data_IF_161346112030
#
_entry.id   IF_161346112030
#
_cell.length_a   1.000
_cell.length_b   1.000
_cell.length_c   1.000
_cell.angle_alpha   90.00
_cell.angle_beta   90.00
_cell.angle_gamma   90.00
#
_symmetry.space_group_name_H-M   'P 1'
#
loop_
_entity.id
_entity.type
_entity.pdbx_description
1 polymer ?
#
# COMPACT_ATOMS: atom_id res chain seq x y z
N UNK A 1 -4.67 -7.70 1.12
CA UNK A 1 -5.87 -8.00 0.03
C UNK A 1 -6.37 -9.21 -0.82
N UNK A 2 -7.24 -9.14 -1.39
CA UNK A 2 -7.83 -10.30 -2.40
C UNK A 2 -7.14 -10.30 -3.72
N UNK A 3 -6.87 -11.34 -4.80
CA UNK A 3 -6.00 -11.41 -5.61
C UNK A 3 -6.93 -10.72 -6.73
N UNK A 4 -5.92 -10.07 -7.52
CA UNK A 4 -7.10 -9.65 -8.85
C UNK A 4 -7.84 -10.56 -9.58
N UNK A 5 -8.64 -10.67 -10.14
CA UNK A 5 -9.58 -12.05 -10.82
C UNK A 5 -9.00 -11.69 -11.92
N UNK A 6 -9.06 -13.25 -13.15
CA UNK A 6 -8.58 -13.21 -14.32
C UNK A 6 -8.78 -12.28 -15.23
N UNK A 7 -7.80 -11.58 -16.26
CA UNK A 7 -8.45 -10.35 -17.08
C UNK A 7 -9.32 -9.40 -16.42
N UNK A 8 -8.92 -9.23 -14.88
CA UNK A 8 -9.35 -7.82 -14.82
C UNK A 8 -8.20 -7.00 -14.21
N UNK A 9 -8.80 -5.36 -13.55
CA UNK A 9 -7.68 -4.80 -13.77
C UNK A 9 -8.14 -3.95 -12.38
N UNK A 10 -7.44 -3.75 -11.48
CA UNK A 10 -7.31 -2.95 -9.59
C UNK A 10 -6.87 -1.95 -10.24
N UNK A 11 -7.21 -0.53 -9.50
CA UNK A 11 -6.71 0.76 -9.42
C UNK A 11 -6.41 1.13 -8.35
N UNK A 12 -5.88 1.36 -7.29
CA UNK A 12 -5.64 2.45 -6.56
C UNK A 12 -5.20 3.50 -6.46
N UNK A 13 -5.72 4.84 -5.97
CA UNK A 13 -4.89 5.87 -5.84
C UNK A 13 -5.10 6.46 -4.01
N UNK A 14 -3.74 6.75 -3.59
CA UNK A 14 -3.52 6.96 -2.04
C UNK A 14 -3.20 8.55 -2.45
N UNK A 15 -3.75 9.45 -1.18
CA UNK A 15 -3.10 10.38 -0.92
C UNK A 15 -2.71 10.53 0.78
N UNK A 16 -1.25 10.98 0.90
CA UNK A 16 -1.40 11.10 2.53
C UNK A 16 -1.41 12.39 2.68
N UNK A 17 -1.99 12.88 3.34
CA UNK A 17 -1.49 14.56 4.19
C UNK A 17 -0.94 14.37 5.42
N UNK A 18 0.09 14.94 5.32
CA UNK A 18 1.48 14.81 6.60
C UNK A 18 0.75 16.16 7.68
N UNK A 19 0.92 16.01 9.03
CA UNK A 19 1.16 16.92 9.47
C UNK A 19 1.93 18.69 9.43
N UNK A 20 2.84 18.44 8.86
CA UNK A 20 4.16 19.20 7.89
C UNK A 20 4.10 19.94 6.92
N UNK A 21 2.81 20.00 6.26
CA UNK A 21 2.39 20.48 4.72
C UNK A 21 3.04 19.54 3.97
N UNK A 22 3.57 18.88 4.17
CA UNK A 22 3.41 17.52 2.94
C UNK A 22 3.10 16.65 2.47
N UNK A 23 2.54 16.32 1.10
CA UNK A 23 1.45 15.55 0.26
C UNK A 23 2.37 14.44 -0.32
N UNK A 24 1.65 12.96 0.13
CA UNK A 24 2.43 11.86 -0.92
C UNK A 24 1.44 10.96 -1.21
N UNK A 25 1.43 11.10 -2.84
CA UNK A 25 0.67 10.44 -3.56
C UNK A 25 1.49 8.92 -4.07
N UNK A 26 0.39 7.91 -3.92
CA UNK A 26 0.68 6.75 -4.13
C UNK A 26 -0.07 6.53 -5.39
N UNK A 27 0.29 5.14 -6.17
CA UNK A 27 -0.78 5.22 -7.66
C UNK A 27 -0.48 3.23 -7.27
N UNK A 28 -1.12 2.30 -7.66
CA UNK A 28 -1.07 0.96 -7.82
C UNK A 28 -1.89 0.32 -9.06
N UNK A 29 -1.37 0.13 -10.22
CA UNK A 29 -1.84 -0.53 -10.99
C UNK A 29 -2.05 -2.28 -11.04
N UNK A 30 -2.90 -3.06 -10.65
CA UNK A 30 -2.62 -4.71 -10.95
C UNK A 30 -3.57 -4.98 -11.68
N UNK A 31 -2.74 -5.64 -12.87
CA UNK A 31 -3.79 -6.77 -13.62
C UNK A 31 -3.53 -8.13 -12.80
N UNK A 32 -4.87 -9.22 -12.83
CA UNK A 32 -5.07 -10.68 -12.62
C UNK A 32 -5.03 -11.51 -13.93
N UNK A 33 -4.04 -12.02 -13.79
CA UNK A 33 -3.49 -13.40 -14.74
C UNK A 33 -3.80 -14.40 -14.69
N UNK A 34 -4.86 -14.77 -13.65
CA UNK A 34 -5.80 -15.93 -13.30
C UNK A 34 -4.81 -17.11 -12.40
N UNK A 35 -5.33 -17.97 -12.35
CA UNK A 35 -4.56 -18.75 -11.19
C UNK A 35 -3.97 -18.28 -9.90
N UNK A 36 -4.79 -17.58 -9.47
CA UNK A 36 -4.22 -16.63 -8.37
C UNK A 36 -2.83 -16.15 -8.30
N UNK A 37 -2.99 -15.70 -9.79
CA UNK A 37 -1.34 -14.90 -9.61
C UNK A 37 -1.90 -13.81 -9.93
N UNK A 38 -1.25 -12.15 -9.87
CA UNK A 38 -1.58 -10.95 -10.57
C UNK A 38 -0.16 -10.16 -10.01
N UNK A 39 -0.30 -9.34 -11.35
CA UNK A 39 1.01 -8.54 -11.49
C UNK A 39 0.55 -6.71 -11.49
N UNK A 40 1.36 -5.55 -11.34
CA UNK A 40 1.35 -4.76 -11.06
C UNK A 40 2.30 -3.60 -11.22
N UNK A 41 2.19 -2.53 -11.32
CA UNK A 41 3.06 -1.24 -11.09
C UNK A 41 2.60 -0.14 -10.44
N UNK A 42 3.53 0.13 -9.30
CA UNK A 42 3.09 1.36 -8.48
C UNK A 42 4.21 2.54 -8.57
N UNK A 43 3.22 3.48 -8.33
CA UNK A 43 4.46 4.66 -8.03
C UNK A 43 4.20 5.10 -6.44
N UNK A 44 5.44 5.12 -5.58
CA UNK A 44 5.37 5.19 -4.29
C UNK A 44 6.07 6.51 -3.96
N UNK A 45 5.41 6.86 -3.08
CA UNK A 45 6.23 8.10 -2.51
C UNK A 45 6.12 9.38 -3.76
N UNK A 46 5.70 9.87 -3.93
CA UNK A 46 5.57 10.91 -5.39
C UNK A 46 5.18 11.96 -4.18
N UNK A 47 6.09 12.77 -4.25
CA UNK A 47 5.91 13.97 -3.80
C UNK A 47 4.68 15.50 -4.16
N UNK A 48 3.66 16.03 -4.13
CA UNK A 48 3.06 16.51 -3.98
C UNK A 48 3.30 17.87 -3.57
N UNK A 49 3.41 19.11 -4.37
CA UNK A 49 3.47 20.37 -3.96
C UNK A 49 2.33 21.51 -4.61
N UNK A 50 1.58 22.21 -3.55
CA UNK A 50 0.69 23.33 -4.07
C UNK A 50 1.67 24.25 -4.09
N UNK A 51 2.68 24.95 -4.11
CA UNK A 51 3.68 25.78 -3.90
C UNK A 51 3.39 27.08 -5.02
N UNK A 52 3.52 28.40 -4.54
CA UNK A 52 3.56 29.36 -5.54
C UNK A 52 4.49 28.66 -6.76
N UNK A 53 3.99 29.05 -8.03
CA UNK A 53 4.26 28.58 -9.12
C UNK A 53 4.04 27.13 -10.25
N UNK A 54 3.35 26.56 -9.52
CA UNK A 54 2.45 25.45 -10.33
C UNK A 54 2.83 24.21 -10.60
N UNK A 55 3.74 24.11 -9.93
CA UNK A 55 4.58 22.32 -9.64
C UNK A 55 3.64 21.34 -8.50
N UNK A 56 3.20 20.73 -9.46
CA UNK A 56 2.05 19.60 -8.87
C UNK A 56 2.75 18.53 -8.16
N UNK A 57 3.50 18.16 -8.93
CA UNK A 57 4.88 17.11 -8.51
C UNK A 57 6.75 17.21 -8.32
N UNK A 58 7.17 17.26 -7.45
CA UNK A 58 8.70 17.68 -7.55
C UNK A 58 9.13 16.15 -7.15
N UNK A 59 10.69 15.98 -7.49
CA UNK A 59 11.61 15.05 -6.76
C UNK A 59 12.04 15.12 -5.69
N UNK A 60 11.60 14.93 -5.16
CA UNK A 60 12.13 14.61 -3.32
C UNK A 60 13.42 14.25 -3.39
N UNK A 61 14.47 14.04 -3.30
CA UNK A 61 15.75 13.57 -2.59
C UNK A 61 16.15 13.25 -1.18
N UNK A 62 15.32 14.06 -0.31
CA UNK A 62 15.92 14.10 0.75
C UNK A 62 14.91 12.87 1.37
N UNK A 63 15.94 12.05 2.48
CA UNK A 63 14.90 11.00 3.36
C UNK A 63 14.98 11.27 4.46
N UNK A 64 15.25 12.50 5.14
CA UNK A 64 15.11 12.96 6.26
C UNK A 64 13.35 12.99 6.67
N UNK A 65 12.79 12.97 5.74
CA UNK A 65 11.01 13.14 6.41
C UNK A 65 10.82 12.83 4.99
N UNK A 66 9.35 12.81 5.26
CA UNK A 66 8.30 12.20 4.02
C UNK A 66 7.93 13.23 3.55
N UNK A 67 7.58 13.32 2.23
CA UNK A 67 7.64 12.42 1.12
C UNK A 67 9.59 11.53 1.11
N UNK A 68 9.17 10.76 0.47
CA UNK A 68 10.53 9.53 0.65
C UNK A 68 10.94 10.08 -0.49
N UNK A 69 11.99 8.84 -1.18
CA UNK A 69 12.72 8.61 -3.06
C UNK A 69 11.21 8.73 -3.51
N UNK A 70 10.80 8.83 -4.53
CA UNK A 70 9.67 8.28 -5.50
C UNK A 70 10.24 7.37 -5.89
N UNK A 71 9.19 6.10 -6.40
CA UNK A 71 9.85 4.76 -6.70
C UNK A 71 9.46 4.37 -7.48
N UNK A 72 9.22 3.80 -8.53
CA UNK A 72 8.64 3.02 -9.85
C UNK A 72 8.64 1.22 -9.11
N UNK A 73 7.75 1.13 -8.78
CA UNK A 73 7.84 -0.51 -8.39
C UNK A 73 6.90 -1.59 -9.40
N UNK A 74 7.69 -2.95 -9.98
CA UNK A 74 7.08 -3.75 -10.41
C UNK A 74 6.49 -5.01 -9.29
N UNK A 75 5.12 -5.42 -9.55
CA UNK A 75 4.99 -6.09 -8.24
C UNK A 75 4.26 -7.59 -8.72
N UNK A 76 4.70 -8.41 -8.07
CA UNK A 76 4.24 -9.84 -8.63
C UNK A 76 4.03 -10.84 -6.98
N UNK A 77 2.45 -11.18 -7.14
CA UNK A 77 1.76 -11.55 -6.46
C UNK A 77 1.62 -12.91 -6.55
N UNK A 78 1.60 -13.91 -5.84
CA UNK A 78 0.83 -15.10 -5.75
C UNK A 78 -0.53 -15.40 -4.33
N UNK A 79 -1.24 -15.45 -4.58
CA UNK A 79 -2.29 -16.43 -3.72
C UNK A 79 -2.18 -18.03 -3.69
N UNK A 80 -1.96 -18.49 -2.75
CA UNK A 80 -2.18 -19.87 -2.55
C UNK A 80 -3.17 -20.23 -1.44
N UNK A 81 -4.31 -20.85 -1.87
CA UNK A 81 -5.15 -21.39 -1.06
C UNK A 81 -4.59 -22.39 -0.35
N UNK A 82 -5.13 -22.23 0.71
CA UNK A 82 -4.62 -23.24 2.24
C UNK A 82 -5.77 -23.97 2.45
N UNK A 83 -6.81 -23.41 2.38
CA UNK A 83 -7.64 -23.98 3.62
C UNK A 83 -8.78 -22.97 2.50
N UNK A 84 -9.97 -23.54 2.00
CA UNK A 84 -11.31 -23.21 0.59
C UNK A 84 -11.93 -21.72 1.84
N UNK A 85 -12.05 -20.84 0.82
CA UNK A 85 -12.98 -19.81 1.54
C UNK A 85 -12.47 -19.18 2.92
N UNK A 86 -11.52 -19.78 3.50
CA UNK A 86 -10.92 -19.45 4.61
C UNK A 86 -9.67 -18.63 5.34
N UNK A 87 -8.82 -19.56 4.50
CA UNK A 87 -6.65 -19.47 4.98
C UNK A 87 -6.57 -19.29 3.42
N UNK A 88 -5.42 -18.63 3.30
CA UNK A 88 -4.98 -18.10 1.73
C UNK A 88 -3.19 -17.54 2.52
N UNK A 89 -2.35 -17.63 1.81
CA UNK A 89 -1.08 -17.36 1.57
C UNK A 89 -1.23 -16.62 0.54
N UNK A 90 -0.33 -15.76 0.76
CA UNK A 90 -0.10 -14.31 -0.56
C UNK A 90 1.55 -14.06 -0.22
N UNK A 91 1.72 -14.42 -1.28
CA UNK A 91 3.87 -14.21 -1.47
C UNK A 91 3.91 -13.22 -2.77
N UNK A 92 4.47 -12.67 -2.38
CA UNK A 92 4.47 -11.36 -3.17
C UNK A 92 6.25 -10.91 -3.27
N UNK A 93 6.37 -10.04 -4.09
CA UNK A 93 7.81 -9.14 -4.46
C UNK A 93 6.76 -7.83 -5.18
N UNK A 94 8.32 -6.92 -5.00
CA UNK A 94 8.03 -5.61 -5.40
C UNK A 94 8.99 -5.01 -5.48
N UNK A 95 9.80 -4.64 -6.67
CA UNK A 95 10.98 -4.59 -7.39
C UNK A 95 10.73 -3.53 -8.50
N UNK A 96 11.71 -2.58 -8.18
CA UNK A 96 12.16 -1.83 -9.04
C UNK A 96 13.15 0.05 -8.59
N UNK A 97 13.24 1.14 -9.63
CA UNK A 97 14.52 1.96 -9.67
C UNK A 97 13.75 2.99 -8.51
N UNK A 98 14.79 3.42 -7.75
CA UNK A 98 14.39 5.06 -7.25
C UNK A 98 14.35 5.95 -8.16
N UNK A 99 13.59 6.85 -8.54
CA UNK A 99 13.48 7.86 -9.18
C UNK A 99 14.10 8.85 -9.20
N UNK A 100 15.36 9.11 -7.75
CA UNK A 100 15.65 10.35 -7.18
C UNK A 100 16.61 10.96 -8.83
N UNK A 101 16.97 12.39 -8.66
CA UNK A 101 17.17 13.17 -9.31
C UNK A 101 19.07 12.90 -8.90
N UNK A 102 19.73 12.36 -7.81
CA UNK A 102 20.89 11.88 -7.42
C UNK A 102 21.51 10.93 -7.85
N UNK A 103 22.33 10.48 -8.95
CA UNK A 103 22.94 9.49 -8.97
C UNK A 103 23.37 8.71 -7.92
N UNK A 104 23.56 8.83 -6.85
CA UNK A 104 24.14 8.08 -5.41
C UNK A 104 22.65 7.47 -5.17
N UNK A 105 21.60 8.10 -5.19
CA UNK A 105 20.48 7.18 -4.96
C UNK A 105 19.80 6.66 -6.08
N UNK A 106 20.51 6.25 -6.93
CA UNK A 106 19.79 5.66 -8.21
C UNK A 106 20.32 4.06 -8.10
N UNK A 107 18.98 3.48 -7.16
CA UNK A 107 19.36 2.32 -6.71
C UNK A 107 18.26 1.25 -7.07
N UNK A 108 18.25 -0.08 -7.21
CA UNK A 108 16.68 -0.51 -7.10
C UNK A 108 16.18 -0.63 -5.67
N UNK A 109 15.27 -0.29 -5.39
CA UNK A 109 14.29 -0.60 -4.42
C UNK A 109 13.90 -2.38 -4.29
N UNK A 110 13.62 -2.57 -3.45
CA UNK A 110 12.99 -4.03 -3.02
C UNK A 110 12.43 -4.39 -1.90
N UNK A 111 11.14 -5.00 -1.79
CA UNK A 111 9.93 -5.47 -0.65
C UNK A 111 9.60 -7.03 -1.25
N UNK A 112 9.92 -7.78 -0.38
CA UNK A 112 9.08 -9.24 -0.36
C UNK A 112 8.27 -9.68 1.03
N UNK A 113 7.21 -10.16 0.62
CA UNK A 113 6.45 -10.60 1.65
C UNK A 113 5.85 -12.22 1.77
N UNK A 114 5.20 -12.32 2.42
CA UNK A 114 4.55 -13.74 3.02
C UNK A 114 3.54 -13.44 4.19
N UNK A 115 2.34 -13.31 3.28
CA UNK A 115 1.05 -12.77 4.42
C UNK A 115 -0.56 -13.88 4.19
N UNK A 116 -0.11 -14.38 5.59
CA UNK A 116 -1.67 -15.58 6.22
C UNK A 116 -2.83 -14.51 5.68
N UNK A 117 -3.51 -15.13 5.21
CA UNK A 117 -4.83 -14.05 5.14
C UNK A 117 -6.00 -15.09 5.97
N UNK A 118 -6.32 -14.86 6.60
CA UNK A 118 -7.62 -15.48 7.61
C UNK A 118 -8.75 -14.74 7.36
N UNK A 119 -10.03 -15.67 6.72
CA UNK A 119 -11.33 -14.96 6.63
C UNK A 119 -12.31 -15.97 7.36
N UNK A 120 -12.28 -15.58 8.50
CA UNK A 120 -13.78 -16.09 9.43
C UNK A 120 -15.01 -16.29 9.04
N UNK A 121 -15.30 -15.39 8.27
CA UNK A 121 -16.30 -15.32 7.76
C UNK A 121 -16.60 -14.30 6.61
N UNK A 122 -17.81 -13.87 5.90
CA UNK A 122 -17.81 -12.63 4.20
C UNK A 122 -18.19 -11.42 4.86
N UNK A 123 -17.93 -11.15 6.01
CA UNK A 123 -17.90 -9.49 6.73
C UNK A 123 -16.60 -9.56 6.57
N UNK A 124 -15.53 -10.14 6.55
CA UNK A 124 -14.11 -9.58 6.71
C UNK A 124 -12.99 -10.40 6.92
N UNK A 125 -11.79 -10.27 7.07
CA UNK A 125 -10.85 -10.76 7.00
C UNK A 125 -9.67 -10.00 7.87
N UNK A 126 -8.18 -10.89 8.44
CA UNK A 126 -7.32 -10.78 9.12
C UNK A 126 -6.00 -11.12 7.99
N UNK A 127 -5.18 -9.92 7.72
CA UNK A 127 -3.82 -10.42 6.96
C UNK A 127 -2.79 -10.36 7.76
N UNK A 128 -1.65 -11.30 7.77
CA UNK A 128 -0.35 -10.85 8.67
C UNK A 128 0.51 -12.03 7.87
N UNK A 129 1.83 -11.39 8.43
CA UNK A 129 3.37 -12.06 7.99
C UNK A 129 4.06 -11.40 8.01
N UNK A 130 5.84 -12.04 7.50
CA UNK A 130 7.07 -11.31 7.60
C UNK A 130 7.31 -10.82 6.53
N UNK A 131 7.64 -9.48 6.38
CA UNK A 131 8.20 -8.82 5.16
C UNK A 131 9.73 -8.84 5.20
N UNK A 132 9.91 -8.10 4.16
CA UNK A 132 11.71 -8.35 4.05
C UNK A 132 11.77 -6.75 2.63
N UNK A 133 12.97 -6.19 3.27
CA UNK A 133 12.98 -4.87 2.43
C UNK A 133 14.78 -4.40 2.71
N UNK A 134 14.94 -3.35 1.55
CA UNK A 134 16.97 -3.30 1.39
C UNK A 134 16.60 -1.47 2.13
N UNK A 135 17.53 -1.13 1.97
CA UNK A 135 17.67 0.64 2.37
C UNK A 135 16.98 1.55 1.49
N UNK A 136 16.79 1.03 -0.06
CA UNK A 136 16.57 1.88 -0.91
C UNK A 136 14.84 2.13 -0.59
N UNK A 137 14.25 1.01 -0.64
CA UNK A 137 12.78 1.29 -0.36
C UNK A 137 12.22 1.96 0.91
N UNK A 138 13.13 1.65 2.19
CA UNK A 138 12.86 2.45 3.44
C UNK A 138 13.20 3.69 3.74
N UNK A 139 14.13 4.26 2.55
CA UNK A 139 14.54 5.96 2.32
C UNK A 139 15.44 6.12 3.40
N UNK A 140 16.42 4.78 3.56
CA UNK A 140 17.52 5.18 4.71
C UNK A 140 18.05 3.74 4.87
N UNK A 141 19.69 3.56 5.56
CA UNK A 141 20.07 2.88 6.45
C UNK A 141 18.93 2.31 7.34
N UNK A 142 18.03 1.68 7.09
CA UNK A 142 17.37 1.42 8.21
C UNK A 142 17.97 0.62 9.62
N UNK A 143 18.07 0.39 10.93
CA UNK A 143 17.92 -0.85 11.61
C UNK A 143 17.65 -2.27 11.39
N UNK A 144 16.47 -2.62 11.20
CA UNK A 144 16.20 -3.88 10.33
C UNK A 144 15.44 -3.66 8.82
N UNK A 145 15.92 -5.08 8.36
CA UNK A 145 15.86 -5.11 7.24
C UNK A 145 14.35 -6.05 7.01
N UNK A 146 13.73 -6.60 7.83
CA UNK A 146 13.17 -7.81 8.52
C UNK A 146 11.75 -6.84 9.16
N UNK A 147 10.54 -7.49 9.10
CA UNK A 147 9.08 -6.89 10.18
C UNK A 147 8.23 -7.49 9.94
N UNK A 148 6.99 -7.28 10.08
CA UNK A 148 5.43 -7.73 10.21
C UNK A 148 4.62 -6.77 9.78
N UNK A 149 4.00 -7.27 9.03
CA UNK A 149 2.74 -6.56 8.66
C UNK A 149 1.56 -7.10 8.71
N UNK A 150 0.83 -6.67 9.21
CA UNK A 150 -0.63 -6.82 9.95
C UNK A 150 -1.57 -6.13 9.09
N UNK A 151 -3.13 -6.29 8.34
CA UNK A 151 -4.24 -5.73 7.85
C UNK A 151 -5.54 -6.12 8.57
N UNK A 152 -6.34 -5.48 8.31
CA UNK A 152 -7.29 -5.79 8.50
C UNK A 152 -9.03 -5.47 7.85
N UNK A 153 -10.08 -5.95 7.59
CA UNK A 153 -11.17 -5.08 6.68
C UNK A 153 -11.68 -6.20 7.55
N UNK A 154 -13.39 -5.40 7.55
CA UNK A 154 -14.71 -5.91 8.33
C UNK A 154 -15.86 -5.02 7.87
N UNK A 155 -16.46 -5.43 6.97
CA UNK A 155 -17.80 -4.89 6.06
C UNK A 155 -19.18 -4.59 7.50
N UNK A 156 -19.37 -3.64 8.15
CA UNK A 156 -20.41 -3.33 8.48
C UNK A 156 -21.42 -3.44 7.89
N UNK A 157 -21.85 -3.15 6.52
CA UNK A 157 -23.25 -2.96 6.02
C UNK A 157 -22.21 -3.00 4.15
N UNK A 158 -23.75 -3.38 3.32
CA UNK A 158 -22.87 -3.20 2.14
C UNK A 158 -22.27 -1.93 1.29
N UNK A 159 -22.29 -0.43 2.19
CA UNK A 159 -21.81 0.46 2.07
C UNK A 159 -20.53 0.93 2.61
N UNK A 160 -20.56 0.42 3.97
CA UNK A 160 -19.32 0.79 5.26
C UNK A 160 -18.58 -0.41 5.39
N UNK A 161 -17.08 -0.17 5.06
CA UNK A 161 -16.35 -1.26 5.83
C UNK A 161 -15.31 -0.61 6.79
N UNK A 162 -14.80 -0.83 7.60
CA UNK A 162 -13.76 -0.77 8.45
C UNK A 162 -12.36 -1.12 7.71
N UNK A 163 -10.99 -0.47 8.02
CA UNK A 163 -10.01 -1.31 7.30
C UNK A 163 -8.84 -0.27 8.64
N UNK A 164 -8.01 -1.37 8.19
CA UNK A 164 -6.58 -0.86 8.77
C UNK A 164 -5.38 -1.50 8.62
N UNK A 165 -4.12 -1.11 8.20
CA UNK A 165 -3.19 -1.79 8.26
C UNK A 165 -1.63 -1.15 9.63
N UNK A 166 -0.80 -2.43 9.54
CA UNK A 166 0.31 -1.83 10.51
C UNK A 166 1.44 -2.69 9.53
N UNK A 167 2.41 -1.89 9.44
CA UNK A 167 3.69 -1.99 9.27
C UNK A 167 5.22 -1.74 10.26
N UNK A 168 5.38 -3.07 10.51
CA UNK A 168 6.49 -2.70 12.13
C UNK A 168 7.98 -2.40 11.01
N UNK A 169 8.80 -2.25 12.26
CA UNK A 169 10.25 -1.82 12.07
C UNK A 169 10.47 -0.05 12.26
N UNK A 170 11.84 0.10 12.19
CA UNK A 170 12.07 1.26 12.96
C UNK A 170 12.92 1.59 11.73
N UNK A 171 11.72 2.03 10.42
CA UNK A 171 12.03 2.94 9.62
C UNK A 171 11.10 3.37 9.25
N UNK A 172 10.78 5.06 8.14
CA UNK A 172 9.99 5.49 7.92
C UNK A 172 8.72 5.54 7.40
N UNK A 173 9.05 4.10 6.90
CA UNK A 173 7.71 3.55 6.54
C UNK A 173 6.79 2.62 7.18
N UNK A 174 7.53 2.70 8.66
CA UNK A 174 6.34 1.72 9.28
C UNK A 174 5.53 2.43 10.06
N UNK A 175 4.43 2.45 10.36
CA UNK A 175 2.99 3.18 10.00
C UNK A 175 1.67 2.00 10.52
N UNK A 176 0.65 2.95 11.00
CA UNK A 176 -0.36 2.24 11.36
C UNK A 176 -1.27 3.03 10.47
N UNK A 177 -2.47 2.56 9.90
CA UNK A 177 -3.74 3.03 9.41
C UNK A 177 -4.52 2.71 9.64
N UNK A 178 -5.91 3.49 10.35
CA UNK A 178 -7.04 2.98 10.88
C UNK A 178 -7.63 3.78 9.92
N UNK A 179 -9.17 3.43 9.10
CA UNK A 179 -9.61 4.23 8.83
C UNK A 179 -11.43 3.52 8.41
N UNK A 180 -12.02 4.13 7.45
CA UNK A 180 -13.64 3.66 7.28
C UNK A 180 -13.30 3.92 5.78
N UNK A 181 -13.90 2.67 4.80
CA UNK A 181 -13.99 2.84 3.58
C UNK A 181 -15.54 2.98 3.31
N UNK A 182 -16.03 3.51 1.89
CA UNK A 182 -17.36 3.72 1.19
C UNK A 182 -17.17 3.23 -0.08
N UNK A 183 -18.28 2.32 -0.29
CA UNK A 183 -18.60 1.89 -1.39
C UNK A 183 -19.70 2.14 -1.89
N UNK A 184 -18.85 2.91 -2.75
CA UNK A 184 -19.91 4.47 -3.53
C UNK A 184 -20.78 3.75 -4.92
N UNK A 185 -20.09 2.40 -5.45
CA UNK A 185 -20.79 1.88 -6.10
C UNK A 185 -19.92 0.20 -6.19
N UNK A 186 -20.81 -0.91 -6.94
CA UNK A 186 -20.08 -2.42 -7.38
C UNK A 186 -18.69 -1.89 -8.04
N UNK A 187 -18.20 -1.14 -8.45
CA UNK A 187 -16.77 -0.80 -8.80
C UNK A 187 -15.91 0.26 -8.35
N UNK A 188 -16.07 0.78 -7.57
CA UNK A 188 -15.98 2.33 -6.89
C UNK A 188 -15.76 2.62 -5.47
N UNK A 189 -14.91 2.27 -4.49
CA UNK A 189 -14.44 2.35 -3.16
C UNK A 189 -13.43 3.86 -2.59
N UNK A 190 -14.24 4.34 -1.66
CA UNK A 190 -13.41 5.52 -0.87
C UNK A 190 -13.10 4.85 0.37
N UNK A 191 -11.93 5.79 0.11
CA UNK A 191 -11.29 4.93 1.86
C UNK A 191 -10.94 6.31 2.79
N UNK A 192 -10.80 6.29 3.79
CA UNK A 192 -10.32 7.87 4.86
C UNK A 192 -10.42 7.01 6.04
N UNK A 193 -9.04 7.38 6.68
CA UNK A 193 -8.54 6.94 7.26
C UNK A 193 -7.08 8.18 7.87
N UNK A 194 -6.83 7.97 9.35
CA UNK A 194 -5.89 8.08 10.03
C UNK A 194 -4.38 7.41 9.77
N UNK A 195 -3.28 7.94 9.51
CA UNK A 195 -1.98 7.63 9.56
C UNK A 195 -1.41 8.30 11.06
N UNK A 196 -0.68 6.79 11.99
CA UNK A 196 -0.30 6.57 12.82
C UNK A 196 1.37 6.58 12.58
N UNK A 197 2.30 7.66 12.79
CA UNK A 197 4.13 7.01 12.58
C UNK A 197 3.91 6.27 14.01
N UNK A 198 5.00 5.70 13.96
CA UNK A 198 5.81 5.35 14.94
C UNK A 198 6.52 6.76 15.75
N UNK A 199 6.80 6.20 17.03
CA UNK A 199 7.09 7.29 18.46
C UNK A 199 8.14 8.33 17.48
N UNK A 200 9.55 7.12 16.68
CA UNK A 200 10.99 8.31 16.27
C UNK A 200 10.22 9.30 15.17
N UNK A 201 9.20 9.01 14.61
CA UNK A 201 8.82 9.66 13.44
C UNK A 201 7.01 10.64 13.26
N UNK A 202 6.90 11.11 14.56
CA UNK A 202 5.71 11.56 15.02
C UNK A 202 5.22 12.78 14.06
N UNK A 203 6.69 13.51 13.23
CA UNK A 203 6.21 14.89 12.34
C UNK A 203 5.49 13.72 10.97
N UNK A 204 5.24 12.32 11.04
CA UNK A 204 5.14 12.11 9.70
C UNK A 204 3.36 11.22 9.97
N UNK A 205 2.73 11.51 11.22
CA UNK A 205 1.26 11.72 11.26
C UNK A 205 0.72 12.22 10.37
N UNK A 206 -0.91 11.95 10.08
CA UNK A 206 -1.41 12.24 9.08
C UNK A 206 -2.88 11.80 8.31
N UNK A 207 -3.76 12.26 7.60
CA UNK A 207 -5.17 11.29 6.99
C UNK A 207 -4.70 10.92 5.87
N UNK A 208 -5.04 9.61 5.27
CA UNK A 208 -4.82 8.85 4.13
C UNK A 208 -6.38 9.32 3.21
N UNK A 209 -6.25 9.43 2.41
CA UNK A 209 -7.53 8.66 1.48
C UNK A 209 -7.30 8.58 0.08
N UNK A 210 -7.87 6.82 -0.10
CA UNK A 210 -7.96 6.49 -1.08
C UNK A 210 -9.25 6.08 -1.81
N UNK A 211 -9.11 6.11 -3.29
CA UNK A 211 -9.77 5.86 -4.30
C UNK A 211 -9.00 4.46 -4.98
N UNK A 212 -10.29 3.43 -4.74
CA UNK A 212 -10.21 2.21 -5.38
C UNK A 212 -11.14 1.77 -6.46
N UNK A 213 -10.27 1.76 -7.45
CA UNK A 213 -11.38 1.45 -8.89
C UNK A 213 -11.16 -0.32 -8.92
N UNK A 214 -12.08 -1.00 -9.39
CA UNK A 214 -12.25 -2.06 -9.89
C UNK A 214 -12.71 -2.13 -11.29
N UNK A 215 -12.36 -2.84 -12.11
CA UNK A 215 -12.69 -2.99 -13.69
C UNK A 215 -14.03 -4.30 -13.46
N UNK A 216 -14.24 -4.80 -12.37
CA UNK A 216 -15.51 -5.80 -12.15
C UNK A 216 -16.05 -5.55 -11.44
N UNK A 217 -17.32 -5.89 -11.05
CA UNK A 217 -18.21 -5.91 -9.72
C UNK A 217 -17.93 -6.76 -8.29
N UNK A 218 -16.94 -5.61 -7.21
CA UNK A 218 -16.81 -6.72 -6.39
C UNK A 218 -17.84 -6.83 -5.33
N UNK A 219 -19.02 -6.64 -5.64
CA UNK A 219 -19.56 -7.04 -4.55
C UNK A 219 -20.38 -8.36 -5.21
N UNK A 220 -20.00 -8.78 -6.33
CA UNK A 220 -20.87 -9.75 -6.95
C UNK A 220 -19.66 -11.22 -6.80
N UNK A 221 -18.39 -10.89 -6.62
CA UNK A 221 -16.84 -11.64 -6.48
C UNK A 221 -16.69 -12.24 -5.06
N UNK A 222 -17.99 -12.37 -4.29
CA UNK A 222 -17.68 -12.94 -3.18
C UNK A 222 -19.17 -14.17 -2.28
#
# INVERSE_FOLDING_TARGET
>A
GDITPKNKIFYQHQINFYQVNELESKSHVVYGMGKGWDIGVNFVDLPLSFGRGGQIVSMNDNSNRKPLYPLLMFTLQKQVVLKEERLFLNVGTQIGPNLSNELVNKKIAMMNYALVRWQPSKKGYLIAGPYHTNNVFVGGPPTDHFGIMFGYEYKLNDKWLLMGDFISGDHKKSQTVIGAGYNVSGKLQLFLGSLSAFPNHRLDNGVVVEINWYSWNFKEAH
#
